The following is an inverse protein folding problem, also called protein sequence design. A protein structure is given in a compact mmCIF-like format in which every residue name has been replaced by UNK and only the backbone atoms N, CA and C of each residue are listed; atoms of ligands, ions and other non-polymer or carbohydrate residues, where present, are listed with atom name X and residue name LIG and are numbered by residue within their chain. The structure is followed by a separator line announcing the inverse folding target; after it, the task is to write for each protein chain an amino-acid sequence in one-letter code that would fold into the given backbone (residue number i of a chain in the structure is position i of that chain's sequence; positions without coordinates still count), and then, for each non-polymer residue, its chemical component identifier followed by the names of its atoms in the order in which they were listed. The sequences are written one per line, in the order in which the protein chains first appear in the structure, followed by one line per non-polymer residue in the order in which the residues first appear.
data_IF_214123765562
#
_entry.id   IF_214123765562
#
_cell.length_a   1.000
_cell.length_b   1.000
_cell.length_c   1.000
_cell.angle_alpha   90.00
_cell.angle_beta   90.00
_cell.angle_gamma   90.00
#
_symmetry.space_group_name_H-M   'P 1'
#
loop_
_entity.id
_entity.type
_entity.pdbx_description
1 polymer ?
#
# COMPACT_ATOMS: atom_id res chain seq x y z
N UNK A 1 24.58 -0.75 -70.71
CA UNK A 1 23.20 -0.81 -69.82
C UNK A 1 22.93 -2.48 -69.49
N UNK A 2 23.13 -2.67 -68.38
CA UNK A 2 23.07 -3.92 -67.66
C UNK A 2 24.27 -4.67 -67.02
N UNK A 3 24.78 -4.00 -66.07
CA UNK A 3 25.09 -5.18 -64.98
C UNK A 3 25.63 -4.58 -63.66
N UNK A 4 24.95 -3.72 -63.07
CA UNK A 4 24.78 -3.42 -61.63
C UNK A 4 24.20 -3.77 -61.01
N UNK A 5 23.64 -5.02 -61.24
CA UNK A 5 22.74 -5.95 -60.44
C UNK A 5 23.08 -7.20 -60.33
N UNK A 6 24.37 -7.62 -60.77
CA UNK A 6 25.22 -9.15 -60.69
C UNK A 6 25.49 -8.87 -59.56
N UNK A 7 26.21 -7.74 -58.65
CA UNK A 7 27.44 -7.96 -57.80
C UNK A 7 26.65 -8.02 -56.42
N UNK A 8 25.37 -7.41 -56.51
CA UNK A 8 24.66 -7.23 -54.95
C UNK A 8 24.14 -8.69 -54.45
N UNK A 9 23.89 -9.89 -55.65
CA UNK A 9 23.57 -11.22 -55.37
C UNK A 9 24.92 -11.87 -55.28
N UNK A 10 25.80 -11.30 -56.05
CA UNK A 10 27.38 -12.65 -55.11
C UNK A 10 27.69 -12.28 -53.80
N UNK A 11 27.46 -11.31 -52.89
CA UNK A 11 28.19 -11.27 -51.62
C UNK A 11 27.07 -12.42 -51.10
N UNK A 12 25.64 -12.21 -51.32
CA UNK A 12 24.83 -13.65 -51.02
C UNK A 12 25.15 -14.60 -51.05
N UNK A 13 25.95 -15.07 -51.98
CA UNK A 13 26.49 -16.25 -52.73
C UNK A 13 27.06 -17.21 -51.58
N UNK A 14 28.10 -16.02 -50.55
CA UNK A 14 29.29 -16.70 -49.91
C UNK A 14 28.04 -17.68 -48.85
N UNK A 15 28.65 -18.87 -49.31
CA UNK A 15 28.05 -19.92 -48.42
C UNK A 15 28.02 -19.98 -46.50
N UNK A 16 29.48 -19.01 -46.43
CA UNK A 16 29.32 -18.86 -45.04
C UNK A 16 28.62 -17.71 -44.47
N UNK A 17 28.17 -16.94 -45.60
CA UNK A 17 26.97 -15.48 -44.97
C UNK A 17 25.79 -16.43 -44.90
N UNK A 18 25.42 -16.94 -46.00
CA UNK A 18 24.07 -17.66 -45.88
C UNK A 18 23.68 -18.48 -44.80
N UNK A 19 25.04 -18.76 -44.63
CA UNK A 19 24.61 -20.26 -43.50
C UNK A 19 24.71 -19.32 -42.12
N UNK A 20 25.42 -17.95 -41.79
CA UNK A 20 25.52 -17.46 -40.87
C UNK A 20 23.96 -16.67 -40.81
N UNK A 21 23.17 -16.13 -41.63
CA UNK A 21 22.01 -15.61 -41.82
C UNK A 21 20.99 -16.42 -41.48
N UNK A 22 21.07 -17.44 -42.08
CA UNK A 22 19.81 -18.70 -41.66
C UNK A 22 20.12 -19.06 -40.06
N UNK A 23 21.25 -19.26 -39.62
CA UNK A 23 21.30 -19.77 -38.38
C UNK A 23 21.26 -18.52 -37.52
N UNK A 24 21.09 -17.13 -37.93
CA UNK A 24 20.69 -16.05 -37.16
C UNK A 24 18.96 -16.03 -36.88
N UNK A 25 18.67 -16.20 -38.07
CA UNK A 25 16.90 -16.08 -38.41
C UNK A 25 16.56 -17.15 -37.56
N UNK A 26 17.18 -18.48 -37.81
CA UNK A 26 16.29 -19.09 -36.54
C UNK A 26 16.37 -19.45 -35.41
N UNK A 27 18.04 -18.84 -35.14
CA UNK A 27 17.61 -18.99 -33.30
C UNK A 27 17.15 -17.11 -33.04
N UNK A 28 16.45 -16.34 -33.97
CA UNK A 28 15.93 -15.22 -33.29
C UNK A 28 14.60 -15.74 -33.40
N UNK A 29 13.99 -17.09 -34.52
CA UNK A 29 12.62 -17.32 -33.90
C UNK A 29 12.49 -18.14 -33.03
N UNK A 30 13.63 -18.86 -32.94
CA UNK A 30 13.19 -19.85 -31.53
C UNK A 30 13.18 -18.90 -29.92
N UNK A 31 14.00 -18.34 -30.34
CA UNK A 31 14.41 -17.03 -29.38
C UNK A 31 12.48 -16.46 -29.06
N UNK A 32 12.77 -15.74 -30.13
CA UNK A 32 10.92 -15.23 -30.01
C UNK A 32 9.86 -15.95 -30.07
N UNK A 33 9.84 -17.69 -29.83
CA UNK A 33 8.73 -18.50 -29.83
C UNK A 33 9.24 -18.78 -28.10
N UNK A 34 9.96 -19.05 -27.45
CA UNK A 34 10.00 -18.74 -25.89
C UNK A 34 9.79 -17.92 -25.54
N UNK A 35 9.79 -16.53 -26.17
CA UNK A 35 9.15 -15.35 -25.27
C UNK A 35 7.86 -15.10 -25.21
N UNK A 36 6.71 -15.98 -26.46
CA UNK A 36 5.58 -15.38 -26.46
C UNK A 36 4.65 -16.67 -25.67
N UNK A 37 5.42 -17.92 -25.62
CA UNK A 37 5.33 -19.05 -24.67
C UNK A 37 5.12 -19.00 -23.41
N UNK A 38 6.35 -17.92 -23.07
CA UNK A 38 6.16 -18.31 -20.76
C UNK A 38 5.99 -16.61 -20.28
N UNK A 39 5.31 -16.69 -19.94
CA UNK A 39 4.32 -15.42 -18.66
C UNK A 39 6.02 -14.55 -18.14
N UNK A 40 6.25 -13.70 -17.99
CA UNK A 40 7.54 -12.89 -17.68
C UNK A 40 7.03 -12.72 -16.09
N UNK A 41 7.70 -13.85 -15.10
CA UNK A 41 7.29 -13.70 -13.60
C UNK A 41 8.86 -14.01 -13.39
N UNK A 42 9.67 -15.03 -13.83
CA UNK A 42 10.78 -14.98 -13.56
C UNK A 42 12.28 -14.84 -13.70
N UNK A 43 13.06 -14.73 -12.40
CA UNK A 43 14.32 -14.37 -12.99
C UNK A 43 15.24 -14.89 -14.04
N UNK A 44 15.01 -16.21 -13.91
CA UNK A 44 15.96 -17.03 -15.03
C UNK A 44 15.38 -16.40 -16.25
N UNK A 45 14.01 -16.38 -16.43
CA UNK A 45 13.31 -15.83 -17.62
C UNK A 45 13.77 -14.62 -18.16
N UNK A 46 14.14 -13.38 -17.59
CA UNK A 46 14.77 -12.42 -17.37
C UNK A 46 16.06 -12.17 -17.95
N UNK A 47 17.04 -13.13 -17.11
CA UNK A 47 18.34 -13.42 -17.74
C UNK A 47 18.86 -14.26 -19.24
N UNK A 48 17.72 -15.33 -19.29
CA UNK A 48 17.82 -15.38 -20.76
C UNK A 48 17.15 -14.80 -21.71
N UNK A 49 16.29 -13.84 -21.72
CA UNK A 49 15.88 -12.54 -22.65
C UNK A 49 17.18 -11.72 -22.90
N UNK A 50 17.97 -11.46 -21.62
CA UNK A 50 18.93 -10.13 -22.02
C UNK A 50 20.17 -11.07 -22.61
N UNK A 51 20.46 -12.14 -22.42
CA UNK A 51 21.34 -12.97 -22.88
C UNK A 51 21.30 -13.20 -24.70
N UNK A 52 19.76 -13.61 -24.81
CA UNK A 52 19.43 -13.37 -26.02
C UNK A 52 19.23 -12.42 -27.12
N UNK A 53 18.96 -10.92 -25.70
CA UNK A 53 19.46 -9.86 -26.25
C UNK A 53 21.14 -9.28 -27.32
N UNK A 54 21.59 -9.79 -26.11
CA UNK A 54 23.16 -9.40 -26.04
C UNK A 54 23.63 -10.15 -27.66
N UNK A 55 23.42 -11.42 -27.48
CA UNK A 55 23.53 -12.52 -28.84
C UNK A 55 23.19 -11.95 -29.90
N UNK A 56 21.75 -11.27 -29.92
CA UNK A 56 20.87 -10.21 -31.00
C UNK A 56 21.92 -9.34 -31.50
N UNK A 57 22.27 -8.82 -30.93
CA UNK A 57 23.33 -7.25 -31.06
C UNK A 57 24.99 -8.13 -31.26
N UNK A 58 25.18 -8.74 -30.55
CA UNK A 58 26.70 -9.13 -30.89
C UNK A 58 26.48 -9.79 -32.48
N UNK A 59 25.37 -10.31 -32.73
CA UNK A 59 25.50 -11.39 -34.06
C UNK A 59 25.14 -9.86 -35.18
N UNK A 60 24.24 -8.83 -34.78
CA UNK A 60 23.68 -8.33 -35.67
C UNK A 60 24.90 -7.43 -35.97
N UNK A 61 26.20 -6.99 -35.11
CA UNK A 61 27.46 -6.26 -35.47
C UNK A 61 28.13 -7.34 -36.36
N UNK A 62 28.06 -8.44 -36.07
CA UNK A 62 29.16 -9.13 -36.71
C UNK A 62 28.53 -9.48 -37.85
N UNK A 63 27.35 -9.12 -38.10
CA UNK A 63 27.02 -9.53 -39.56
C UNK A 63 27.09 -8.35 -40.60
N UNK A 64 27.07 -7.21 -39.59
CA UNK A 64 27.59 -5.69 -40.55
C UNK A 64 29.28 -5.69 -40.56
N UNK A 65 29.67 -6.40 -39.40
CA UNK A 65 31.64 -6.16 -39.79
C UNK A 65 31.59 -6.90 -40.72
N UNK A 66 31.32 -7.89 -40.71
CA UNK A 66 31.31 -9.16 -42.25
C UNK A 66 31.24 -8.46 -43.75
N UNK A 67 29.64 -7.91 -43.53
CA UNK A 67 29.62 -7.27 -44.66
C UNK A 67 30.55 -6.40 -44.86
N UNK A 68 31.16 -5.72 -44.33
CA UNK A 68 32.16 -4.30 -44.82
C UNK A 68 33.12 -5.18 -45.02
N UNK A 69 33.69 -6.47 -44.68
CA UNK A 69 34.72 -6.98 -44.92
C UNK A 69 34.95 -7.76 -46.00
N UNK A 70 33.65 -8.50 -46.38
CA UNK A 70 34.20 -9.56 -47.76
C UNK A 70 33.26 -9.08 -49.14
N UNK A 71 33.31 -7.58 -49.02
CA UNK A 71 33.08 -7.24 -50.63
C UNK A 71 34.37 -7.23 -51.20
N UNK A 72 34.29 -7.67 -52.30
CA UNK A 72 35.22 -8.34 -53.48
C UNK A 72 35.97 -7.17 -54.35
N UNK A 73 37.02 -6.95 -53.52
CA UNK A 73 37.79 -5.24 -54.18
C UNK A 73 39.08 -6.57 -55.36
N UNK A 74 38.36 -6.45 -56.87
CA UNK A 74 39.66 -7.07 -57.25
C UNK A 74 40.18 -4.78 -58.21
N UNK A 75 41.08 -4.64 -57.64
CA UNK A 75 42.34 -3.27 -57.83
C UNK A 75 41.87 -2.68 -57.05
N UNK A 76 43.30 -2.72 -55.92
CA UNK A 76 44.24 -1.47 -55.71
C UNK A 76 42.90 -0.26 -55.13
N UNK A 77 41.96 -0.30 -54.00
CA UNK A 77 42.13 0.61 -52.65
C UNK A 77 40.74 0.01 -51.96
N UNK A 78 40.90 -0.05 -50.97
CA UNK A 78 40.17 -0.79 -49.64
C UNK A 78 38.96 0.34 -49.92
N UNK A 79 37.48 -0.57 -49.61
CA UNK A 79 36.31 0.18 -50.14
C UNK A 79 35.65 0.73 -49.32
N UNK A 80 36.00 1.01 -48.23
CA UNK A 80 36.34 2.24 -47.16
C UNK A 80 36.38 3.51 -47.93
N UNK A 81 36.86 3.43 -48.93
CA UNK A 81 36.76 4.94 -49.97
C UNK A 81 35.52 4.75 -50.77
N UNK A 82 34.63 3.76 -50.66
CA UNK A 82 33.43 4.22 -52.03
C UNK A 82 31.83 4.05 -51.29
N UNK A 83 31.73 3.47 -50.22
CA UNK A 83 30.62 3.58 -49.10
C UNK A 83 30.46 5.26 -49.63
N UNK A 84 30.12 6.08 -50.43
CA UNK A 84 28.90 7.13 -49.54
C UNK A 84 28.80 7.64 -48.82
N UNK A 85 29.21 8.68 -48.22
CA UNK A 85 29.82 8.50 -46.44
C UNK A 85 28.00 9.13 -45.86
N UNK A 86 27.21 8.91 -46.57
CA UNK A 86 25.67 9.09 -45.97
C UNK A 86 25.37 7.62 -45.24
N UNK A 87 25.49 6.04 -45.88
CA UNK A 87 25.37 5.38 -45.56
C UNK A 87 26.19 4.35 -44.11
N UNK A 88 27.29 4.94 -44.29
CA UNK A 88 28.05 4.30 -43.03
C UNK A 88 28.30 5.25 -41.79
N UNK A 89 27.09 6.88 -41.73
CA UNK A 89 27.42 7.61 -40.98
C UNK A 89 25.98 6.58 -39.97
N UNK A 90 25.02 6.28 -40.89
CA UNK A 90 23.61 6.02 -40.25
C UNK A 90 23.93 4.66 -39.23
N UNK A 91 24.96 3.53 -40.06
CA UNK A 91 25.73 2.67 -39.43
C UNK A 91 26.39 2.60 -38.02
N UNK A 92 27.42 3.59 -38.59
CA UNK A 92 28.13 3.78 -37.23
C UNK A 92 27.26 4.24 -35.98
N UNK A 93 26.01 5.06 -36.13
CA UNK A 93 25.09 5.74 -35.01
C UNK A 93 24.58 4.34 -34.06
N UNK A 94 23.87 3.93 -35.08
CA UNK A 94 23.40 2.87 -35.14
C UNK A 94 24.45 1.72 -33.84
N UNK A 95 25.55 1.22 -34.73
CA UNK A 95 26.42 0.40 -33.44
C UNK A 95 26.83 0.55 -32.54
N UNK A 96 26.94 1.45 -32.64
CA UNK A 96 27.43 2.40 -30.78
C UNK A 96 26.30 2.60 -29.87
N UNK A 97 25.06 3.20 -30.48
CA UNK A 97 23.80 3.21 -29.73
C UNK A 97 23.24 1.46 -28.94
N UNK A 98 23.53 0.64 -29.75
CA UNK A 98 23.44 -0.54 -29.39
C UNK A 98 24.48 -1.02 -28.51
N UNK A 99 25.65 -0.93 -29.25
CA UNK A 99 26.81 -1.48 -27.98
C UNK A 99 26.58 -0.86 -26.23
N UNK A 100 25.89 0.51 -26.97
CA UNK A 100 25.94 1.33 -25.47
C UNK A 100 24.48 0.95 -24.66
N UNK A 101 23.60 0.32 -25.46
CA UNK A 101 22.37 0.04 -24.87
C UNK A 101 22.85 -1.85 -24.30
N UNK A 102 22.99 -2.55 -25.07
CA UNK A 102 23.47 -3.67 -24.64
C UNK A 102 24.19 -3.96 -23.01
N UNK A 103 25.13 -2.98 -22.74
CA UNK A 103 26.27 -2.75 -22.02
C UNK A 103 25.23 -2.03 -20.31
N UNK A 104 24.75 -1.13 -20.69
CA UNK A 104 24.34 -0.32 -20.07
C UNK A 104 22.95 -0.86 -19.40
N UNK A 105 21.90 -0.75 -19.87
CA UNK A 105 20.61 -1.42 -19.98
C UNK A 105 20.50 -2.64 -19.16
N UNK A 106 21.47 -4.22 -19.02
CA UNK A 106 21.51 -4.62 -18.29
C UNK A 106 22.00 -4.33 -16.71
N UNK A 107 22.95 -3.91 -17.02
CA UNK A 107 23.86 -3.02 -15.82
C UNK A 107 22.66 -1.90 -15.11
N UNK A 108 21.84 -1.59 -15.73
CA UNK A 108 20.76 -0.37 -14.78
C UNK A 108 19.62 -1.42 -14.61
N UNK A 109 19.26 -2.66 -15.16
CA UNK A 109 18.26 -3.74 -14.53
C UNK A 109 18.67 -4.05 -13.16
N UNK A 110 20.00 -4.60 -13.49
CA UNK A 110 20.99 -5.35 -12.27
C UNK A 110 21.04 -4.74 -10.88
N UNK A 111 21.75 -3.37 -11.23
CA UNK A 111 21.73 -2.54 -10.41
C UNK A 111 20.72 -1.37 -9.48
N UNK A 112 20.39 -0.83 -10.47
CA UNK A 112 19.05 -0.23 -9.74
C UNK A 112 17.50 -0.54 -9.83
N UNK A 113 17.19 -1.25 -11.48
CA UNK A 113 15.69 -1.20 -11.82
C UNK A 113 15.01 -2.67 -10.91
N UNK A 114 16.25 -3.81 -10.62
CA UNK A 114 15.15 -4.78 -9.38
C UNK A 114 15.23 -4.69 -8.19
N UNK A 115 16.42 -3.88 -7.64
CA UNK A 115 16.64 -3.61 -6.84
C UNK A 115 15.10 -2.62 -6.18
N UNK A 116 15.14 -1.70 -6.97
CA UNK A 116 13.70 -0.64 -6.72
C UNK A 116 12.25 -1.80 -7.03
N UNK A 117 12.25 -2.19 -8.15
CA UNK A 117 10.85 -2.76 -7.88
C UNK A 117 10.65 -3.75 -6.99
N UNK A 118 11.75 -4.17 -6.31
CA UNK A 118 11.16 -5.06 -5.05
C UNK A 118 11.72 -4.51 -3.72
N UNK A 119 11.38 -3.13 -3.81
CA UNK A 119 11.22 -2.66 -2.48
C UNK A 119 10.05 -1.96 -2.53
N UNK A 120 9.56 -2.04 -0.80
CA UNK A 120 8.68 -1.62 -0.57
C UNK A 120 8.46 -0.31 -0.04
N UNK A 121 7.38 0.72 -0.81
CA UNK A 121 7.10 1.98 -0.23
C UNK A 121 6.01 2.27 0.08
N UNK A 122 5.78 3.06 1.04
CA UNK A 122 4.70 3.50 1.62
C UNK A 122 4.10 4.93 1.00
N UNK A 123 3.29 5.07 0.12
CA UNK A 123 3.05 6.40 -0.90
C UNK A 123 1.71 6.35 0.29
N UNK A 124 1.80 8.06 0.35
CA UNK A 124 0.59 8.80 1.41
C UNK A 124 0.17 9.35 0.29
N UNK A 125 -1.38 9.65 0.13
CA UNK A 125 -1.99 10.70 -0.31
C UNK A 125 -2.97 10.83 0.49
N UNK A 126 -3.32 12.32 0.13
CA UNK A 126 -4.76 12.50 0.75
C UNK A 126 -6.09 13.03 -0.04
N UNK A 127 -7.08 12.38 0.64
CA UNK A 127 -8.44 12.93 -0.22
C UNK A 127 -9.54 13.07 0.93
N UNK A 128 -10.65 13.68 0.32
CA UNK A 128 -11.61 14.18 1.27
C UNK A 128 -12.95 13.24 1.18
N UNK A 129 -13.17 12.68 2.12
CA UNK A 129 -14.19 11.44 1.81
C UNK A 129 -15.50 11.91 1.83
N UNK A 130 -16.25 11.98 0.53
CA UNK A 130 -17.26 12.50 0.14
C UNK A 130 -18.74 12.00 0.63
N UNK A 131 -19.54 12.23 1.05
CA UNK A 131 -20.86 12.09 0.87
C UNK A 131 -21.73 10.87 -0.19
N UNK A 132 -21.29 11.71 -1.39
CA UNK A 132 -21.50 10.97 -2.75
C UNK A 132 -20.92 9.72 -2.77
N UNK A 133 -19.93 9.06 -2.07
CA UNK A 133 -19.07 8.03 -2.95
C UNK A 133 -19.43 7.04 -2.00
N UNK A 134 -19.95 5.95 -2.25
CA UNK A 134 -19.94 4.68 -2.02
C UNK A 134 -18.99 4.51 -0.03
N UNK A 135 -18.36 5.27 -0.28
CA UNK A 135 -16.95 5.12 0.83
C UNK A 135 -17.35 6.68 2.14
N UNK A 136 -18.46 6.02 2.75
CA UNK A 136 -18.87 7.15 3.76
C UNK A 136 -17.70 7.14 4.92
N UNK A 137 -17.94 8.05 5.94
CA UNK A 137 -16.81 8.14 7.15
C UNK A 137 -18.12 7.24 8.14
N UNK A 138 -17.37 5.69 8.55
CA UNK A 138 -18.16 5.20 9.30
C UNK A 138 -18.01 5.10 10.86
N UNK A 139 -18.48 5.34 11.62
CA UNK A 139 -17.98 5.00 12.97
C UNK A 139 -17.57 3.76 13.37
N UNK A 140 -16.09 3.93 14.26
CA UNK A 140 -15.70 2.55 14.17
C UNK A 140 -16.57 1.65 15.32
N UNK A 141 -15.97 0.79 15.62
CA UNK A 141 -16.09 -0.62 16.65
C UNK A 141 -15.35 -0.37 17.61
N UNK A 142 -15.51 -0.17 18.84
CA UNK A 142 -15.34 0.32 20.44
C UNK A 142 -15.12 -1.00 21.06
N UNK A 143 -14.11 -1.27 21.26
CA UNK A 143 -13.89 -2.74 23.15
C UNK A 143 -13.65 -2.05 23.90
N UNK A 144 -13.86 -2.45 24.82
CA UNK A 144 -13.49 -1.95 26.45
C UNK A 144 -13.06 -3.35 27.00
N UNK A 145 -12.16 -3.07 27.98
CA UNK A 145 -11.25 -4.28 28.28
C UNK A 145 -11.00 -3.63 29.91
N UNK A 146 -11.40 -4.64 30.54
CA UNK A 146 -10.87 -5.06 32.25
C UNK A 146 -10.03 -6.24 31.74
N UNK A 147 -8.65 -5.78 32.36
CA UNK A 147 -8.13 -6.84 33.23
C UNK A 147 -8.03 -7.86 34.50
N UNK A 148 -7.69 -9.04 34.38
CA UNK A 148 -8.86 -9.75 34.91
C UNK A 148 -8.08 -9.67 36.11
N UNK A 149 -6.83 -9.68 36.07
CA UNK A 149 -5.83 -9.61 37.49
C UNK A 149 -5.17 -8.15 38.06
N UNK A 150 -6.01 -7.14 37.44
CA UNK A 150 -6.24 -5.94 38.52
C UNK A 150 -7.65 -5.56 38.89
N UNK A 151 -7.23 -5.01 39.92
CA UNK A 151 -8.62 -4.88 40.98
C UNK A 151 -8.77 -3.41 41.22
N UNK A 152 -7.71 -2.38 41.29
CA UNK A 152 -7.65 -0.99 41.19
C UNK A 152 -7.68 -0.77 39.67
N UNK A 153 -9.19 -1.35 39.02
CA UNK A 153 -9.59 -0.65 37.72
C UNK A 153 -10.91 -0.63 37.97
N UNK A 154 -11.67 -0.14 36.62
CA UNK A 154 -13.19 -0.19 36.71
C UNK A 154 -13.83 -1.90 36.30
N UNK A 155 -14.95 -2.42 37.07
CA UNK A 155 -15.39 -4.20 36.90
C UNK A 155 -16.75 -3.45 35.65
N UNK A 156 -16.20 -4.00 34.82
CA UNK A 156 -17.58 -4.26 33.58
C UNK A 156 -18.68 -4.76 33.72
N UNK A 157 -19.81 -3.90 33.75
CA UNK A 157 -20.81 -4.45 33.91
C UNK A 157 -22.29 -4.28 32.74
N UNK A 158 -22.78 -5.70 32.55
CA UNK A 158 -24.15 -5.50 32.03
C UNK A 158 -25.31 -5.00 31.77
N UNK A 159 -25.72 -4.57 33.25
CA UNK A 159 -26.80 -4.69 33.78
C UNK A 159 -26.17 -3.42 34.54
N UNK A 160 -26.80 -2.11 34.67
CA UNK A 160 -27.39 -1.81 33.54
C UNK A 160 -27.67 -1.76 31.99
N UNK A 161 -28.33 -1.29 31.03
CA UNK A 161 -27.40 -2.06 29.83
C UNK A 161 -27.00 -0.91 29.38
N UNK A 162 -26.03 -1.22 28.12
CA UNK A 162 -25.19 -0.10 27.88
C UNK A 162 -26.01 0.85 26.80
N UNK A 163 -25.74 2.11 26.68
CA UNK A 163 -26.51 3.00 25.81
C UNK A 163 -25.42 3.49 24.93
N UNK A 164 -26.24 3.43 23.81
CA UNK A 164 -25.28 4.14 21.96
C UNK A 164 -26.12 5.34 21.47
N UNK A 165 -25.78 6.13 21.39
CA UNK A 165 -26.54 7.33 20.30
C UNK A 165 -25.98 8.12 19.34
N UNK A 166 -26.10 7.55 18.29
CA UNK A 166 -25.72 8.95 17.05
C UNK A 166 -26.30 10.20 17.33
N UNK A 167 -25.55 11.42 17.09
CA UNK A 167 -26.13 12.41 17.24
C UNK A 167 -26.39 13.27 18.86
N UNK A 168 -27.39 14.15 19.33
CA UNK A 168 -27.78 14.10 20.20
C UNK A 168 -28.61 13.12 21.12
N UNK A 169 -28.02 13.05 22.34
CA UNK A 169 -28.67 12.43 23.26
C UNK A 169 -30.24 11.91 23.27
N UNK A 170 -30.79 11.44 23.03
CA UNK A 170 -32.37 10.78 22.52
C UNK A 170 -32.76 9.39 23.16
N UNK A 171 -33.12 9.07 24.24
CA UNK A 171 -33.98 7.63 24.95
C UNK A 171 -35.00 7.33 23.96
N UNK A 172 -35.27 7.86 23.16
CA UNK A 172 -37.05 7.89 22.43
C UNK A 172 -36.62 7.54 21.32
N UNK A 173 -35.19 7.95 20.52
CA UNK A 173 -35.06 8.10 19.04
C UNK A 173 -35.31 6.19 18.17
N UNK A 174 -35.16 6.25 16.91
CA UNK A 174 -35.71 4.87 16.05
C UNK A 174 -34.23 4.48 16.23
N UNK A 175 -33.96 3.13 15.77
CA UNK A 175 -32.61 2.63 15.69
C UNK A 175 -32.08 2.79 14.13
N UNK A 176 -30.56 3.11 14.85
CA UNK A 176 -29.74 3.35 13.31
C UNK A 176 -30.03 2.57 12.41
N UNK A 177 -29.96 1.01 12.65
CA UNK A 177 -30.20 0.12 11.63
C UNK A 177 -31.36 0.58 10.79
N UNK A 178 -32.72 0.62 11.51
CA UNK A 178 -34.45 0.79 10.71
C UNK A 178 -34.21 2.10 9.86
N UNK A 179 -33.22 3.07 9.84
CA UNK A 179 -32.69 4.44 9.26
C UNK A 179 -31.78 4.57 8.50
N UNK A 180 -31.84 3.38 7.35
CA UNK A 180 -30.93 3.59 6.46
C UNK A 180 -31.20 3.52 5.26
N UNK A 181 -30.84 5.27 4.90
CA UNK A 181 -30.75 5.52 4.23
C UNK A 181 -30.44 7.16 3.72
N UNK A 182 -31.12 8.41 4.45
CA UNK A 182 -30.83 9.91 4.81
C UNK A 182 -31.40 10.54 6.13
N UNK A 183 -31.25 9.64 6.89
CA UNK A 183 -31.46 10.20 8.64
C UNK A 183 -30.78 10.94 8.86
N UNK A 184 -30.73 12.48 9.06
CA UNK A 184 -29.65 13.34 9.61
C UNK A 184 -30.38 13.81 11.08
N UNK A 185 -31.11 13.08 11.63
CA UNK A 185 -31.20 13.42 13.15
C UNK A 185 -30.68 12.43 13.79
N UNK A 186 -31.23 12.54 15.53
CA UNK A 186 -30.56 11.31 16.37
C UNK A 186 -30.92 10.01 16.25
N UNK A 187 -30.12 8.84 16.40
CA UNK A 187 -30.76 7.80 16.77
C UNK A 187 -30.32 6.65 17.35
N UNK A 188 -30.67 5.93 17.76
CA UNK A 188 -29.75 4.58 18.64
C UNK A 188 -29.22 3.55 18.43
N UNK A 189 -27.79 3.31 18.99
CA UNK A 189 -27.50 2.18 18.48
C UNK A 189 -27.19 0.97 19.67
N UNK A 190 -27.82 1.57 20.75
CA UNK A 190 -27.65 0.44 22.04
C UNK A 190 -27.66 -0.83 21.67
N UNK A 191 -28.74 -1.53 21.07
CA UNK A 191 -28.40 -2.91 20.43
C UNK A 191 -27.42 -3.50 19.90
N UNK A 192 -26.52 -2.64 19.51
CA UNK A 192 -25.00 -3.38 18.63
C UNK A 192 -24.14 -3.44 20.08
N UNK A 193 -24.61 -2.94 21.19
CA UNK A 193 -23.67 -3.72 22.14
C UNK A 193 -23.97 -5.12 22.34
N UNK A 194 -22.87 -6.13 22.34
CA UNK A 194 -22.36 -7.08 22.82
C UNK A 194 -23.35 -7.89 23.92
N UNK A 195 -24.14 -8.95 23.90
CA UNK A 195 -25.02 -9.25 25.09
C UNK A 195 -24.33 -9.74 25.91
N UNK A 196 -23.09 -9.68 26.08
CA UNK A 196 -22.73 -10.52 27.54
C UNK A 196 -20.79 -9.94 26.98
N UNK A 197 -19.80 -10.07 28.33
CA UNK A 197 -18.77 -9.77 28.39
C UNK A 197 -18.07 -10.71 28.13
N UNK A 198 -16.93 -10.94 27.00
CA UNK A 198 -16.58 -12.07 26.83
C UNK A 198 -14.61 -12.29 27.57
N UNK A 199 -14.38 -13.33 27.19
CA UNK A 199 -12.76 -12.95 28.02
C UNK A 199 -12.15 -13.25 26.61
N UNK A 200 -10.97 -12.33 26.93
CA UNK A 200 -10.11 -11.97 25.96
C UNK A 200 -8.74 -12.04 26.43
N UNK A 201 -7.74 -12.75 25.42
CA UNK A 201 -6.47 -12.86 25.51
C UNK A 201 -5.59 -12.25 24.99
N UNK A 202 -4.74 -11.41 25.59
CA UNK A 202 -3.58 -10.61 24.40
C UNK A 202 -2.59 -10.00 25.36
N UNK A 203 -1.71 -10.75 24.43
CA UNK A 203 0.01 -10.63 25.08
C UNK A 203 0.16 -11.18 26.30
N UNK A 204 -0.77 -12.63 26.80
CA UNK A 204 -0.16 -13.30 27.58
C UNK A 204 -0.90 -12.89 29.10
N UNK A 205 -2.28 -11.87 29.09
CA UNK A 205 -2.79 -11.48 29.71
C UNK A 205 -3.80 -11.52 29.69
N UNK A 206 -5.09 -11.92 30.89
CA UNK A 206 -6.62 -12.15 30.89
C UNK A 206 -7.06 -10.65 30.71
N UNK A 207 -8.25 -10.49 29.60
CA UNK A 207 -9.05 -9.56 29.80
C UNK A 207 -10.53 -10.00 30.23
N UNK A 208 -11.36 -8.82 30.32
CA UNK A 208 -12.60 -9.30 30.32
C UNK A 208 -13.08 -7.96 29.39
N UNK A 209 -13.77 -8.59 27.50
CA UNK A 209 -14.03 -7.91 26.80
C UNK A 209 -15.24 -7.19 26.46
N UNK A 210 -15.93 -6.21 26.57
CA UNK A 210 -17.12 -5.54 26.20
C UNK A 210 -17.45 -4.84 24.53
N UNK A 211 -17.60 -5.12 23.61
CA UNK A 211 -17.77 -4.66 22.54
C UNK A 211 -18.78 -3.87 21.86
N UNK A 212 -19.40 -2.66 21.33
CA UNK A 212 -19.95 -2.00 20.99
C UNK A 212 -19.06 -2.42 19.04
N UNK A 213 -19.91 -2.95 18.10
CA UNK A 213 -20.36 -3.40 16.87
C UNK A 213 -20.54 -2.48 15.98
N UNK A 214 -19.88 -1.81 15.02
CA UNK A 214 -20.85 -0.60 14.64
C UNK A 214 -21.16 -1.12 13.48
N UNK A 215 -21.92 -0.43 12.75
CA UNK A 215 -22.50 -1.01 11.03
C UNK A 215 -22.78 0.08 9.81
N UNK A 216 -22.58 -0.21 9.14
CA UNK A 216 -22.98 0.49 7.70
C UNK A 216 -23.72 1.79 8.41
N UNK A 217 -25.64 1.36 8.57
CA UNK A 217 -26.13 2.66 9.29
C UNK A 217 -25.70 3.65 9.99
N UNK A 218 -24.16 3.24 10.75
CA UNK A 218 -23.61 4.27 11.77
C UNK A 218 -22.45 4.88 10.94
N UNK A 219 -23.07 5.76 10.15
CA UNK A 219 -22.25 6.61 8.91
C UNK A 219 -22.14 8.22 9.89
N UNK A 220 -21.14 8.74 9.65
CA UNK A 220 -21.42 10.06 10.08
C UNK A 220 -21.52 11.14 8.99
N UNK A 221 -22.74 11.62 8.89
CA UNK A 221 -22.79 12.46 8.01
C UNK A 221 -22.39 13.80 7.66
N UNK A 222 -21.59 14.74 8.67
CA UNK A 222 -20.83 15.91 8.40
C UNK A 222 -19.81 15.65 9.42
N UNK A 223 -18.74 16.48 9.80
CA UNK A 223 -17.53 16.66 10.60
C UNK A 223 -18.67 17.05 12.19
N UNK A 224 -17.66 16.70 12.64
CA UNK A 224 -18.20 16.80 14.43
C UNK A 224 -19.65 16.22 14.70
N UNK A 225 -20.19 15.51 13.61
CA UNK A 225 -21.65 14.80 14.04
C UNK A 225 -20.75 13.49 15.45
N UNK A 226 -21.32 13.74 16.44
CA UNK A 226 -21.07 12.33 17.28
C UNK A 226 -21.83 11.20 17.55
N UNK A 227 -21.49 10.05 17.87
CA UNK A 227 -21.28 9.16 18.77
C UNK A 227 -21.10 9.42 20.25
N UNK A 228 -22.44 9.02 20.89
CA UNK A 228 -22.36 9.00 22.43
C UNK A 228 -22.36 7.73 22.58
N UNK A 229 -21.28 6.81 23.44
CA UNK A 229 -21.00 5.20 23.93
C UNK A 229 -21.21 5.58 25.21
N UNK A 230 -22.06 4.76 26.01
CA UNK A 230 -21.82 4.28 27.33
C UNK A 230 -21.96 2.92 27.94
N UNK A 231 -20.78 2.90 28.81
CA UNK A 231 -21.42 1.68 29.12
C UNK A 231 -20.91 2.01 30.85
N UNK A 232 -21.66 0.53 31.34
CA UNK A 232 -21.59 0.59 33.05
C UNK A 232 -20.56 0.23 33.42
N UNK A 233 -20.39 0.01 34.89
CA UNK A 233 -18.94 -0.17 35.71
C UNK A 233 -19.58 -0.11 37.08
N UNK A 234 -18.86 -0.81 37.98
CA UNK A 234 -18.27 -0.53 39.42
C UNK A 234 -17.16 -0.79 39.69
N UNK A 235 -16.81 -0.19 41.20
CA UNK A 235 -15.44 0.30 41.49
C UNK A 235 -15.40 -0.04 42.54
N UNK A 236 -14.88 -0.90 42.98
CA UNK A 236 -14.82 -1.29 44.72
C UNK A 236 -13.37 -0.85 45.23
N UNK A 237 -13.14 0.10 46.08
CA UNK A 237 -12.00 0.85 46.70
C UNK A 237 -10.98 -0.52 47.90
N UNK A 238 -12.40 -1.01 48.53
CA UNK A 238 -11.83 -1.70 49.93
C UNK A 238 -10.95 -2.72 48.90
N UNK A 239 -11.51 -3.86 47.83
CA UNK A 239 -10.67 -4.60 47.36
C UNK A 239 -9.71 -3.98 46.59
N UNK A 240 -9.68 -2.92 45.93
CA UNK A 240 -8.47 -2.96 45.40
C UNK A 240 -7.29 -2.17 46.20
N UNK A 241 -7.48 -2.23 47.23
CA UNK A 241 -6.32 -1.24 48.41
C UNK A 241 -5.96 -3.23 48.75
N UNK A 242 -7.16 -3.77 49.10
CA UNK A 242 -6.53 -5.37 49.84
C UNK A 242 -5.35 -6.22 49.04
N UNK A 243 -5.89 -5.91 48.08
CA UNK A 243 -5.26 -6.63 47.00
C UNK A 243 -4.08 -6.13 45.66
N UNK A 244 -4.28 -4.65 45.95
CA UNK A 244 -2.94 -3.82 45.09
C UNK A 244 -2.21 -2.69 46.24
N UNK A 245 -2.80 -2.95 46.97
CA UNK A 245 -2.53 -1.81 48.10
C UNK A 245 -1.99 -0.74 47.37
N UNK A 246 -2.39 0.10 46.29
CA UNK A 246 -2.84 1.24 45.47
C UNK A 246 -4.46 1.39 45.35
N UNK A 247 -4.87 2.43 45.61
CA UNK A 247 -6.07 3.11 45.13
C UNK A 247 -5.84 4.09 43.61
N UNK A 248 -6.42 3.28 42.34
CA UNK A 248 -6.11 4.62 41.31
C UNK A 248 -7.73 4.64 41.00
N UNK A 249 -7.90 6.01 40.59
CA UNK A 249 -9.32 6.21 39.95
C UNK A 249 -9.75 5.20 39.25
N UNK A 250 -11.45 4.66 38.83
CA UNK A 250 -11.70 3.74 38.32
C UNK A 250 -11.40 4.18 36.60
N UNK A 251 -10.37 3.17 36.14
CA UNK A 251 -9.75 2.92 34.57
C UNK A 251 -10.37 2.09 33.62
N UNK A 252 -10.54 2.00 32.70
CA UNK A 252 -11.19 0.74 31.54
C UNK A 252 -9.85 0.92 30.73
N UNK A 253 -9.49 0.16 29.88
CA UNK A 253 -8.59 0.10 28.40
C UNK A 253 -9.86 0.23 27.56
N UNK A 254 -9.60 1.14 26.41
CA UNK A 254 -10.31 0.78 25.29
C UNK A 254 -9.29 0.47 24.25
N UNK A 255 -9.99 0.01 23.03
CA UNK A 255 -9.30 -0.15 21.73
C UNK A 255 -10.71 0.65 20.73
N UNK A 256 -10.07 1.20 19.66
CA UNK A 256 -11.13 1.90 18.67
C UNK A 256 -10.79 1.34 17.15
N UNK A 257 -11.32 0.56 16.58
CA UNK A 257 -10.71 0.36 14.91
C UNK A 257 -11.94 0.07 13.99
N UNK A 258 -11.55 -0.54 13.14
CA UNK A 258 -12.84 -0.57 11.94
C UNK A 258 -13.25 -1.53 11.97
N UNK A 259 -14.74 -1.29 11.42
CA UNK A 259 -15.73 -2.43 12.19
C UNK A 259 -15.72 -3.91 11.12
N UNK A 260 -14.81 -3.62 9.97
CA UNK A 260 -14.68 -4.74 9.48
C UNK A 260 -13.37 -5.57 10.15
N UNK A 261 -12.95 -5.22 10.83
CA UNK A 261 -11.99 -6.09 11.44
C UNK A 261 -12.24 -6.67 12.68
N UNK A 262 -12.17 -8.05 13.48
CA UNK A 262 -12.41 -8.45 14.42
C UNK A 262 -11.06 -7.35 15.53
N UNK A 263 -11.34 -7.72 17.33
CA UNK A 263 -11.02 -6.68 17.96
C UNK A 263 -9.01 -7.53 17.85
N UNK A 264 -9.33 -8.88 18.01
CA UNK A 264 -7.65 -9.62 17.90
C UNK A 264 -7.09 -9.32 16.67
N UNK A 265 -7.32 -9.18 15.01
CA UNK A 265 -6.59 -8.97 13.92
C UNK A 265 -6.44 -7.45 14.27
N UNK A 266 -7.36 -6.57 14.70
CA UNK A 266 -6.67 -5.26 14.64
C UNK A 266 -6.04 -4.72 15.96
N UNK A 267 -5.98 -5.50 16.26
CA UNK A 267 -4.83 -5.55 17.96
C UNK A 267 -3.50 -6.51 17.08
N UNK A 268 -3.50 -7.60 16.32
CA UNK A 268 -1.83 -8.34 15.72
C UNK A 268 -1.79 -7.56 14.63
N UNK A 269 -2.45 -6.68 14.34
CA UNK A 269 -2.39 -6.09 12.70
C UNK A 269 -1.59 -4.56 12.78
N UNK A 270 -2.06 -4.24 14.11
CA UNK A 270 -1.87 -2.92 14.30
C UNK A 270 -2.35 -1.35 14.02
N UNK A 271 -3.39 -1.89 13.48
CA UNK A 271 -4.44 -1.24 13.27
C UNK A 271 -4.99 -0.72 14.72
N UNK A 272 -5.05 -0.87 15.66
CA UNK A 272 -5.64 -0.49 17.15
C UNK A 272 -4.79 -0.36 18.39
N UNK A 273 -5.02 0.39 18.73
CA UNK A 273 -4.07 -0.09 20.31
C UNK A 273 -4.87 0.07 21.53
N UNK A 274 -4.66 -1.01 22.56
CA UNK A 274 -5.40 -0.18 23.78
C UNK A 274 -5.05 0.64 24.80
N UNK A 275 -5.97 1.64 24.69
CA UNK A 275 -5.22 2.70 25.86
C UNK A 275 -6.41 3.13 26.93
N UNK A 276 -5.67 3.49 28.22
CA UNK A 276 -6.26 3.46 29.38
C UNK A 276 -6.64 4.77 29.55
N UNK A 277 -7.71 4.75 29.99
CA UNK A 277 -9.24 6.12 30.32
C UNK A 277 -9.62 6.21 31.44
N UNK A 278 -9.98 7.28 32.08
CA UNK A 278 -10.37 7.24 33.60
C UNK A 278 -11.39 7.00 33.34
N UNK A 279 -12.51 5.93 33.29
CA UNK A 279 -14.21 5.62 33.67
C UNK A 279 -14.64 6.65 34.61
N UNK A 280 -13.98 7.35 35.94
CA UNK A 280 -15.05 8.13 36.49
C UNK A 280 -15.06 9.56 35.48
N UNK A 281 -15.47 10.11 34.52
CA UNK A 281 -15.69 10.87 33.86
C UNK A 281 -16.32 11.03 32.46
N UNK A 282 -16.01 11.96 31.99
CA UNK A 282 -16.37 12.02 30.15
C UNK A 282 -14.82 11.87 29.31
N UNK A 283 -14.86 11.32 28.28
CA UNK A 283 -14.39 11.02 27.62
C UNK A 283 -14.79 11.50 25.99
N UNK A 284 -13.61 12.57 25.45
CA UNK A 284 -13.56 12.98 24.14
C UNK A 284 -13.13 12.63 23.36
N UNK A 285 -12.98 11.58 22.26
CA UNK A 285 -12.56 10.47 21.40
C UNK A 285 -12.77 11.40 19.89
N UNK A 286 -11.36 12.34 19.56
CA UNK A 286 -11.68 12.92 17.82
C UNK A 286 -10.77 12.02 17.21
N UNK A 287 -11.20 11.24 16.32
CA UNK A 287 -11.06 10.17 15.32
C UNK A 287 -10.23 11.05 13.99
N UNK A 288 -8.72 10.98 13.66
CA UNK A 288 -8.53 11.24 12.63
C UNK A 288 -8.91 10.13 11.31
N UNK A 289 -8.81 10.04 10.35
CA UNK A 289 -9.27 9.33 9.29
C UNK A 289 -7.92 8.77 8.29
N UNK A 290 -7.17 7.33 8.82
CA UNK A 290 -6.39 7.34 7.93
C UNK A 290 -6.49 5.75 7.70
N UNK A 291 -6.29 5.41 6.70
CA UNK A 291 -6.59 4.15 5.60
C UNK A 291 -5.55 3.55 5.14
N UNK A 292 -5.59 2.45 5.15
CA UNK A 292 -4.37 1.58 5.22
C UNK A 292 -4.34 0.82 4.26
N UNK A 293 -3.67 0.94 3.01
CA UNK A 293 -3.59 -0.07 2.33
C UNK A 293 -2.40 -1.22 2.33
N UNK A 294 -2.28 -2.44 2.33
CA UNK A 294 -1.00 -3.45 2.77
C UNK A 294 -1.49 -4.49 1.88
N UNK A 295 -0.19 -4.82 1.09
CA UNK A 295 -0.16 -6.16 -0.18
C UNK A 295 -0.54 -7.36 0.81
N UNK A 296 -1.63 -7.91 0.12
CA UNK A 296 -2.06 -9.24 0.98
C UNK A 296 -3.24 -8.90 2.50
N UNK A 297 -3.45 -7.96 2.68
CA UNK A 297 -4.36 -7.62 3.36
C UNK A 297 -5.47 -6.76 2.88
N UNK A 298 -6.70 -7.45 3.49
CA UNK A 298 -7.96 -6.34 2.84
C UNK A 298 -8.04 -4.58 3.70
N UNK A 299 -8.08 -3.55 2.98
CA UNK A 299 -7.83 -2.29 2.95
C UNK A 299 -8.57 -1.70 4.53
N UNK A 300 -8.07 -1.35 5.57
CA UNK A 300 -9.09 -0.94 6.43
C UNK A 300 -8.64 0.18 7.00
N UNK A 301 -9.37 1.22 8.34
CA UNK A 301 -9.11 2.62 9.09
C UNK A 301 -8.93 2.02 10.11
N UNK A 302 -7.20 2.61 10.09
CA UNK A 302 -6.43 3.23 10.99
C UNK A 302 -6.42 4.32 11.80
N UNK A 303 -7.45 4.57 12.73
CA UNK A 303 -7.90 5.56 13.81
C UNK A 303 -6.74 6.59 14.57
N UNK A 304 -6.39 7.67 13.80
CA UNK A 304 -5.56 8.59 14.60
C UNK A 304 -6.45 8.90 16.16
N UNK A 305 -6.10 8.65 17.35
CA UNK A 305 -7.29 8.77 18.15
C UNK A 305 -6.06 10.28 18.93
N UNK A 306 -7.43 11.27 19.16
CA UNK A 306 -7.16 12.55 20.27
C UNK A 306 -7.95 12.12 21.06
N UNK A 307 -7.45 11.99 22.32
CA UNK A 307 -8.37 11.22 23.87
C UNK A 307 -7.95 12.20 24.69
N UNK A 308 -9.35 13.43 24.91
CA UNK A 308 -9.45 14.51 26.16
C UNK A 308 -10.58 13.83 27.24
N UNK A 309 -10.12 13.68 28.55
CA UNK A 309 -10.50 13.06 29.54
C UNK A 309 -10.81 14.22 30.81
N UNK A 310 -12.12 14.96 30.65
CA UNK A 310 -12.65 15.38 32.08
C UNK A 310 -12.79 14.51 32.93
N UNK A 311 -12.68 14.33 34.03
CA UNK A 311 -13.07 13.53 35.17
C UNK A 311 -14.28 13.95 36.05
N UNK A 312 -14.97 13.71 36.39
CA UNK A 312 -16.02 13.90 37.07
C UNK A 312 -15.47 13.70 38.62
N UNK A 313 -15.55 14.96 39.35
CA UNK A 313 -15.51 15.31 40.56
C UNK A 313 -16.56 14.81 41.96
N UNK A 314 -17.57 14.68 40.72
CA UNK A 314 -18.63 14.56 42.23
C UNK A 314 -19.30 13.43 41.88
N UNK A 315 -19.03 12.08 40.83
CA UNK A 315 -19.59 11.00 40.54
C UNK A 315 -19.05 10.26 41.64
N UNK A 316 -19.43 9.92 42.76
CA UNK A 316 -18.82 8.45 43.53
C UNK A 316 -19.14 7.06 43.07
N UNK A 317 -17.69 6.78 42.55
CA UNK A 317 -18.29 4.91 41.95
C UNK A 317 -17.87 3.91 42.68
N UNK A 318 -17.77 4.62 44.31
CA UNK A 318 -16.97 3.17 45.15
C UNK A 318 -18.47 2.47 45.77
N UNK A 319 -18.53 1.41 45.88
CA UNK A 319 -19.39 0.45 46.24
C UNK A 319 -19.21 -0.05 47.44
N UNK A 320 -17.89 0.20 48.06
CA UNK A 320 -17.27 -0.08 49.19
C UNK A 320 -18.09 0.82 50.02
N UNK A 321 -18.68 1.44 50.31
CA UNK A 321 -19.42 2.30 51.12
C UNK A 321 -21.15 2.45 50.34
N UNK A 322 -21.84 1.42 50.99
CA UNK A 322 -23.64 1.04 50.41
C UNK A 322 -24.32 3.00 50.34
N UNK A 323 -24.13 3.85 50.97
CA UNK A 323 -24.26 4.91 51.23
C UNK A 323 -23.46 6.00 50.00
N UNK A 324 -22.70 5.54 49.49
CA UNK A 324 -21.44 6.24 48.56
C UNK A 324 -22.09 6.54 47.55
N UNK A 325 -22.46 5.86 46.48
CA UNK A 325 -23.27 5.57 45.28
C UNK A 325 -24.48 6.08 45.40
N UNK A 326 -24.21 7.15 44.30
CA UNK A 326 -25.53 8.08 44.06
C UNK A 326 -26.26 7.88 42.92
N UNK A 327 -25.78 6.53 41.93
CA UNK A 327 -26.31 5.78 41.33
C UNK A 327 -25.86 5.14 40.64
N UNK A 328 -26.02 4.59 39.12
CA UNK A 328 -25.43 3.37 38.40
C UNK A 328 -24.42 4.25 37.67
N UNK A 329 -23.00 3.63 37.79
CA UNK A 329 -21.86 4.16 37.38
C UNK A 329 -21.52 4.11 35.80
N UNK A 330 -21.19 4.83 35.15
CA UNK A 330 -21.15 5.01 33.78
C UNK A 330 -19.89 5.88 33.29
N UNK A 331 -18.91 4.81 32.33
CA UNK A 331 -18.29 5.47 31.42
C UNK A 331 -19.06 6.30 30.09
N UNK A 332 -18.75 7.60 29.94
CA UNK A 332 -19.26 8.45 28.68
C UNK A 332 -18.47 8.41 27.69
N UNK A 333 -18.11 8.07 26.49
CA UNK A 333 -17.50 8.53 24.88
C UNK A 333 -18.19 9.11 24.47
N UNK A 334 -17.40 10.15 24.09
CA UNK A 334 -18.15 10.71 23.06
C UNK A 334 -16.84 10.88 21.80
N UNK A 335 -17.63 10.40 20.76
CA UNK A 335 -16.78 10.17 19.67
C UNK A 335 -16.99 10.34 18.52
N UNK A 336 -16.43 11.45 17.91
CA UNK A 336 -16.33 12.24 16.59
C UNK A 336 -15.00 11.98 15.43
N UNK A 337 -15.87 12.93 13.89
CA UNK A 337 -14.61 13.09 13.11
C UNK A 337 -14.51 14.43 13.03
N UNK A 338 -13.84 15.05 13.64
CA UNK A 338 -13.12 16.66 13.67
C UNK A 338 -13.46 17.25 12.17
N UNK A 339 -12.76 16.26 10.97
CA UNK A 339 -12.53 16.04 9.77
C UNK A 339 -12.59 15.27 8.53
N UNK A 340 -13.19 15.07 7.77
CA UNK A 340 -12.97 14.05 6.83
C UNK A 340 -11.99 14.28 5.85
N UNK A 341 -10.92 15.04 6.00
CA UNK A 341 -9.60 14.42 5.43
C UNK A 341 -9.24 13.18 5.84
N UNK A 342 -8.89 12.32 5.12
CA UNK A 342 -8.57 11.07 5.20
C UNK A 342 -7.23 11.11 4.54
N UNK A 343 -6.18 10.55 5.30
CA UNK A 343 -5.00 9.93 4.74
C UNK A 343 -4.99 8.53 4.40
N UNK A 344 -4.31 8.68 3.24
CA UNK A 344 -4.51 7.03 2.65
C UNK A 344 -3.25 6.36 2.58
N UNK A 345 -2.57 5.53 2.92
CA UNK A 345 -1.20 4.89 3.18
C UNK A 345 -1.23 3.35 2.48
N UNK A 346 -1.20 3.66 1.31
CA UNK A 346 -0.48 2.58 0.25
C UNK A 346 0.52 1.81 0.31
N UNK A 347 0.78 0.39 0.78
CA UNK A 347 1.52 -0.01 -0.01
C UNK A 347 1.93 -0.52 -1.35
N UNK A 348 2.97 0.30 -1.77
CA UNK A 348 3.40 -0.08 -2.89
C UNK A 348 4.97 -0.52 -3.54
N UNK A 349 4.94 -0.79 -4.46
CA UNK A 349 6.57 -0.78 -5.22
C UNK A 349 7.33 0.95 -5.39
N UNK A 350 8.55 1.01 -5.29
CA UNK A 350 9.01 1.81 -5.47
C UNK A 350 8.76 2.19 -7.16
N UNK A 351 9.13 1.49 -8.26
CA UNK A 351 9.67 1.29 -9.34
C UNK A 351 8.47 0.30 -9.31
N UNK A 352 7.86 0.47 -10.75
CA UNK A 352 6.31 -0.19 -11.93
C UNK A 352 7.52 -0.51 -13.01
N UNK A 353 6.81 -1.29 -13.59
CA UNK A 353 7.41 -1.88 -14.66
C UNK A 353 7.21 -0.81 -15.80
N UNK A 354 6.02 0.06 -15.84
CA UNK A 354 5.82 0.84 -16.92
C UNK A 354 7.05 1.82 -16.73
N UNK A 355 7.40 2.11 -15.35
CA UNK A 355 8.12 3.16 -15.06
C UNK A 355 9.99 2.49 -15.49
N UNK A 356 10.20 1.19 -15.76
CA UNK A 356 11.16 0.72 -15.99
C UNK A 356 11.50 0.91 -17.76
N UNK A 357 10.06 0.80 -18.31
CA UNK A 357 9.87 0.77 -19.37
C UNK A 357 10.24 2.68 -20.07
N UNK A 358 9.71 3.40 -19.47
CA UNK A 358 9.85 4.61 -18.95
C UNK A 358 11.13 5.36 -19.23
N UNK A 359 12.19 4.48 -18.20
CA UNK A 359 13.56 4.78 -18.08
C UNK A 359 14.12 4.24 -18.95
N UNK A 360 14.43 3.16 -19.18
CA UNK A 360 14.64 2.13 -20.21
C UNK A 360 14.76 2.88 -21.67
N UNK A 361 13.55 3.40 -22.17
CA UNK A 361 13.09 4.21 -23.26
C UNK A 361 14.04 5.90 -22.99
N UNK A 362 14.39 6.23 -22.04
CA UNK A 362 15.20 7.33 -21.75
C UNK A 362 16.06 7.27 -22.07
N UNK A 363 16.93 6.39 -21.69
CA UNK A 363 18.24 6.06 -21.85
C UNK A 363 18.89 5.11 -23.34
N UNK A 364 18.11 5.07 -23.83
CA UNK A 364 17.95 4.61 -24.57
C UNK A 364 18.38 5.33 -25.79
N UNK A 365 17.02 6.67 -25.78
CA UNK A 365 17.52 8.18 -26.47
C UNK A 365 18.53 8.68 -25.99
N UNK A 366 19.13 8.59 -24.64
CA UNK A 366 20.02 9.10 -24.49
C UNK A 366 21.26 8.61 -25.63
N UNK A 367 21.98 7.50 -25.73
CA UNK A 367 22.68 6.24 -26.19
C UNK A 367 22.38 6.85 -27.84
N UNK A 368 21.30 7.20 -28.39
CA UNK A 368 20.72 7.68 -29.85
C UNK A 368 21.38 9.05 -30.22
N UNK A 369 21.31 9.61 -29.12
CA UNK A 369 21.90 10.82 -29.39
C UNK A 369 23.31 10.85 -29.26
N UNK A 370 23.86 10.46 -28.22
CA UNK A 370 25.50 9.99 -28.24
C UNK A 370 26.03 9.51 -29.28
N UNK A 371 24.83 8.51 -30.07
CA UNK A 371 25.38 8.22 -31.02
C UNK A 371 25.55 8.96 -32.55
N UNK A 372 24.67 10.07 -32.56
CA UNK A 372 24.72 10.81 -33.20
C UNK A 372 25.82 11.94 -33.34
N UNK A 373 25.52 12.30 -32.10
CA UNK A 373 27.27 13.62 -31.51
C UNK A 373 28.43 12.76 -31.92
N UNK A 374 28.81 11.42 -31.55
CA UNK A 374 30.40 11.04 -32.00
C UNK A 374 30.17 10.48 -33.61
N UNK A 375 29.23 10.09 -33.93
CA UNK A 375 29.16 9.89 -34.92
C UNK A 375 29.33 11.51 -36.12
N UNK A 376 28.70 12.47 -35.72
CA UNK A 376 28.77 13.89 -36.36
C UNK A 376 30.25 14.53 -36.15
N UNK A 377 31.21 13.94 -34.91
CA UNK A 377 32.32 14.82 -33.99
C UNK A 377 33.79 13.97 -35.10
N UNK A 378 33.41 13.08 -35.33
CA UNK A 378 34.20 12.23 -36.08
C UNK A 378 34.44 11.95 -37.24
N UNK A 379 33.42 12.98 -38.17
CA UNK A 379 34.10 13.94 -39.23
C UNK A 379 34.22 15.30 -39.29
N UNK A 380 33.73 15.73 -38.26
CA UNK A 380 34.78 17.60 -38.61
C UNK A 380 36.11 17.28 -38.56
N UNK A 381 36.61 16.22 -37.80
CA UNK A 381 38.16 15.77 -37.65
C UNK A 381 38.91 15.04 -38.91
N UNK A 382 37.84 14.90 -39.61
CA UNK A 382 38.75 13.62 -40.78
C UNK A 382 38.23 14.62 -42.35
#
# INVERSE_FOLDING_TARGET
MATLQSDRVAILRSHRVRWFVLGWVAWLSIAGALVISAAPSSRVIIAVLSGVWVMSVIGTIGVSFLLLFTSPSDSERPLWFHLESAYSQNLGSTVVTLLAATLALPFLYWTFWDPERTRNVIIFNRDTVSQTSQANAHFPSITLFQRVDWTSQANLEVDPPPKCFLGWHNETAPDCDVTAAEYTGSCQCGNRWSDRIENFEWQNTSYRAFTLTSSIAMASPRPTYQMIAQAFFTYDTSKARADTSRVLSPSLWIAVYDPTLTVREALENGYTRMVLINANGMAAINLGLNYREALGHAPAYDYQLSISTIPSIDLQCDTSDPRGASGPCFLSLFVQFPSFERQVSQQDVAMKWQDVAADAGSWFALFQLLGWISSGLAWYKG
#
